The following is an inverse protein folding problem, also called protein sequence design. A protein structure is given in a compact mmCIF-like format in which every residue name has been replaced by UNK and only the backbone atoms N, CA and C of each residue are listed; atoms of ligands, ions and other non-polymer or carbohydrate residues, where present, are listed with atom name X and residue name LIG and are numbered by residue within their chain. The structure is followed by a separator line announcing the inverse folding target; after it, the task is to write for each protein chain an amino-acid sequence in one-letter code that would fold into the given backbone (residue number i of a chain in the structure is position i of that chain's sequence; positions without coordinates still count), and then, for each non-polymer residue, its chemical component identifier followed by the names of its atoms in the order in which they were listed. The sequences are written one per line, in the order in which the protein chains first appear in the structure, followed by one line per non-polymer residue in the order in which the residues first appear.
data_IF_849978984816
#
_entry.id   IF_849978984816
#
_cell.length_a   1.000
_cell.length_b   1.000
_cell.length_c   1.000
_cell.angle_alpha   90.00
_cell.angle_beta   90.00
_cell.angle_gamma   90.00
#
_symmetry.space_group_name_H-M   'P 1'
#
loop_
_entity.id
_entity.type
_entity.pdbx_description
1 polymer ?
#
# COMPACT_ATOMS: atom_id res chain seq x y z
N UNK A 1 -4.36 4.36 -14.84
CA UNK A 1 -3.33 3.74 -14.81
C UNK A 1 -3.22 2.28 -13.64
N UNK A 2 -2.55 2.56 -12.88
CA UNK A 2 -2.81 2.06 -11.53
C UNK A 2 -4.23 0.88 -11.17
N UNK A 3 -4.83 1.53 -10.87
CA UNK A 3 -6.19 1.00 -10.63
C UNK A 3 -7.31 0.60 -11.94
N UNK A 4 -7.16 0.86 -12.65
CA UNK A 4 -7.62 0.60 -14.44
C UNK A 4 -6.76 -0.99 -14.22
N UNK A 5 -5.81 -1.13 -13.65
CA UNK A 5 -5.03 -2.78 -13.48
C UNK A 5 -5.24 -3.73 -12.77
N UNK A 6 -5.75 -2.99 -11.39
CA UNK A 6 -5.91 -3.86 -10.08
C UNK A 6 -7.48 -3.86 -9.67
N UNK A 7 -7.91 -2.63 -10.04
CA UNK A 7 -9.32 -2.86 -9.60
C UNK A 7 -10.44 -3.27 -10.97
N UNK A 8 -11.73 -3.52 -10.81
CA UNK A 8 -13.11 -4.03 -11.57
C UNK A 8 -13.43 -2.82 -12.30
N UNK A 9 -13.53 -2.63 -13.50
CA UNK A 9 -14.00 -1.84 -14.26
C UNK A 9 -14.94 -0.90 -13.32
N UNK A 10 -15.85 -1.06 -12.64
CA UNK A 10 -17.42 -1.05 -11.67
C UNK A 10 -16.43 0.12 -10.43
N UNK A 11 -15.50 -0.05 -10.40
CA UNK A 11 -14.50 0.33 -9.13
C UNK A 11 -13.93 1.18 -9.57
N UNK A 12 -13.49 2.08 -10.86
CA UNK A 12 -12.63 2.86 -11.83
C UNK A 12 -13.29 4.46 -11.23
N UNK A 13 -12.95 5.42 -10.83
CA UNK A 13 -13.33 6.65 -11.17
C UNK A 13 -13.37 7.81 -12.59
N UNK A 14 -13.81 7.87 -13.28
CA UNK A 14 -13.81 8.51 -13.98
C UNK A 14 -12.71 9.54 -14.16
N UNK A 15 -12.81 10.13 -15.38
CA UNK A 15 -10.82 11.05 -14.93
C UNK A 15 -11.37 12.27 -14.96
N UNK A 16 -12.77 12.81 -15.59
CA UNK A 16 -12.82 14.19 -15.07
C UNK A 16 -13.38 14.08 -13.65
N UNK A 17 -13.67 13.37 -12.66
CA UNK A 17 -14.03 13.04 -11.57
C UNK A 17 -12.76 13.44 -10.57
N UNK A 18 -11.90 12.48 -11.16
CA UNK A 18 -10.17 12.63 -10.58
C UNK A 18 -9.85 13.87 -10.87
N UNK A 19 -9.97 14.67 -12.09
CA UNK A 19 -9.46 16.07 -12.13
C UNK A 19 -10.34 16.32 -11.20
N UNK A 20 -11.52 16.94 -10.79
CA UNK A 20 -11.91 17.05 -9.68
C UNK A 20 -12.05 17.16 -8.27
N UNK A 21 -11.69 16.25 -8.09
CA UNK A 21 -11.16 15.67 -6.77
C UNK A 21 -9.88 16.14 -6.16
N UNK A 22 -8.45 15.91 -7.42
CA UNK A 22 -7.66 16.48 -7.43
C UNK A 22 -7.52 18.18 -7.32
N UNK A 23 -8.29 18.46 -8.08
CA UNK A 23 -8.33 19.92 -7.96
C UNK A 23 -7.41 20.62 -9.03
N UNK A 24 -7.30 19.54 -9.94
CA UNK A 24 -5.95 19.62 -11.08
C UNK A 24 -6.51 20.91 -12.25
N UNK A 25 -5.36 21.46 -12.67
CA UNK A 25 -5.68 22.29 -14.04
C UNK A 25 -5.82 21.99 -15.05
N UNK A 26 -5.78 20.68 -15.41
CA UNK A 26 -5.42 19.76 -16.26
C UNK A 26 -6.64 19.12 -17.25
N UNK A 27 -6.68 19.28 -18.24
CA UNK A 27 -7.93 18.65 -18.93
C UNK A 27 -8.04 16.91 -19.19
N UNK A 28 -9.14 16.49 -19.82
CA UNK A 28 -9.05 14.84 -19.56
C UNK A 28 -8.21 14.76 -20.48
N UNK A 29 -7.84 15.21 -21.81
CA UNK A 29 -6.49 14.87 -22.79
C UNK A 29 -5.47 14.69 -22.06
N UNK A 30 -4.92 15.87 -20.94
CA UNK A 30 -3.67 15.81 -20.65
C UNK A 30 -3.20 14.85 -19.90
N UNK A 31 -4.56 14.23 -19.00
CA UNK A 31 -4.64 12.79 -18.30
C UNK A 31 -4.20 11.78 -18.97
N UNK A 32 -5.20 11.76 -19.99
CA UNK A 32 -4.67 10.44 -21.57
C UNK A 32 -3.84 10.27 -22.12
N UNK A 33 -2.99 11.68 -22.37
CA UNK A 33 -1.38 12.11 -22.27
C UNK A 33 -0.44 11.45 -21.96
N UNK A 34 -0.31 11.56 -20.68
CA UNK A 34 -0.07 11.55 -19.54
C UNK A 34 -0.50 9.90 -19.38
N UNK A 35 -0.96 9.62 -19.21
CA UNK A 35 -0.97 7.92 -19.35
C UNK A 35 0.09 7.34 -20.08
N UNK A 36 -0.21 7.60 -21.53
CA UNK A 36 0.07 7.01 -22.52
C UNK A 36 2.10 7.70 -22.47
N UNK A 37 2.54 8.54 -21.80
CA UNK A 37 3.82 8.43 -21.71
C UNK A 37 4.34 7.87 -20.79
N UNK A 38 4.09 7.56 -19.25
CA UNK A 38 3.90 7.02 -18.37
C UNK A 38 4.06 5.23 -18.59
N UNK A 39 3.17 4.59 -19.42
CA UNK A 39 2.84 3.68 -20.08
C UNK A 39 3.67 3.31 -21.14
N UNK A 40 4.20 3.95 -21.89
CA UNK A 40 5.70 4.04 -23.28
C UNK A 40 6.88 4.01 -21.70
N UNK A 41 6.61 5.07 -21.16
CA UNK A 41 8.34 4.84 -20.44
C UNK A 41 8.48 3.99 -19.91
N UNK A 42 7.10 3.48 -18.86
CA UNK A 42 7.64 2.63 -18.46
C UNK A 42 7.58 0.69 -18.74
N UNK A 43 7.43 0.52 -20.13
CA UNK A 43 7.02 -0.38 -20.65
C UNK A 43 6.00 -1.13 -20.32
N UNK A 44 4.75 -0.48 -19.49
CA UNK A 44 4.44 -0.96 -18.21
C UNK A 44 3.71 -2.22 -18.24
N UNK A 45 3.91 -3.02 -17.94
CA UNK A 45 3.65 -4.42 -18.08
C UNK A 45 2.11 -4.36 -16.59
N UNK A 46 1.26 -5.04 -17.16
CA UNK A 46 0.09 -5.51 -16.52
C UNK A 46 0.39 -6.33 -15.81
N UNK A 47 0.48 -6.32 -14.64
CA UNK A 47 -0.20 -7.11 -13.22
C UNK A 47 1.34 -7.69 -12.90
N UNK A 48 2.18 -6.22 -12.16
CA UNK A 48 3.53 -6.12 -11.34
C UNK A 48 3.23 -6.79 -10.29
N UNK A 49 4.86 -7.99 -9.88
CA UNK A 49 4.49 -8.76 -8.54
C UNK A 49 4.75 -7.79 -7.20
N UNK A 50 4.30 -7.33 -6.70
CA UNK A 50 4.65 -6.33 -5.45
C UNK A 50 4.73 -6.98 -3.99
N UNK A 51 5.58 -6.00 -3.16
CA UNK A 51 5.60 -6.38 -1.34
C UNK A 51 4.46 -7.25 -1.05
N UNK A 52 3.21 -6.98 -1.10
CA UNK A 52 2.14 -7.46 -0.88
C UNK A 52 1.93 -8.85 -1.42
N UNK A 53 2.16 -9.10 -2.70
CA UNK A 53 2.20 -10.37 -2.88
C UNK A 53 2.86 -11.20 -2.44
N UNK A 54 3.69 -10.82 -2.51
CA UNK A 54 5.23 -11.83 -1.39
C UNK A 54 4.46 -11.92 0.51
N UNK A 55 4.03 -10.99 0.95
CA UNK A 55 3.50 -10.70 1.66
C UNK A 55 2.29 -11.98 2.37
N UNK A 56 1.49 -11.87 1.24
CA UNK A 56 0.46 -12.68 1.20
C UNK A 56 0.55 -14.25 1.15
N UNK A 57 1.83 -14.34 0.41
CA UNK A 57 2.56 -15.68 0.16
C UNK A 57 3.15 -16.74 1.30
N UNK A 58 4.29 -15.19 2.06
CA UNK A 58 4.49 -16.42 3.61
C UNK A 58 3.74 -16.01 4.39
N UNK A 59 2.56 -14.71 4.87
CA UNK A 59 1.31 -15.29 6.20
C UNK A 59 1.01 -16.82 5.07
N UNK A 60 0.63 -16.78 4.97
CA UNK A 60 -0.14 -18.15 4.43
C UNK A 60 0.80 -19.61 4.59
N UNK A 61 2.09 -19.16 4.09
CA UNK A 61 3.16 -20.55 4.68
C UNK A 61 3.11 -20.25 6.49
N UNK A 62 3.42 -19.29 6.93
CA UNK A 62 3.67 -18.93 8.58
C UNK A 62 2.47 -19.60 9.17
N UNK A 63 1.17 -19.38 8.61
CA UNK A 63 -0.83 -19.88 9.16
C UNK A 63 -0.15 -21.57 9.10
N UNK A 64 0.27 -21.89 8.63
CA UNK A 64 0.67 -23.81 8.77
C UNK A 64 1.04 -24.14 10.17
N UNK A 65 1.20 -23.27 11.19
CA UNK A 65 1.52 -23.00 12.79
C UNK A 65 0.19 -22.56 13.24
N UNK A 66 0.21 -23.32 14.31
CA UNK A 66 -1.41 -22.71 15.19
C UNK A 66 -1.30 -21.33 15.77
N UNK A 67 -0.60 -20.32 15.01
CA UNK A 67 -0.37 -19.35 15.51
C UNK A 67 -0.78 -18.18 14.85
N UNK A 68 -1.80 -17.13 15.01
CA UNK A 68 -1.97 -16.20 14.43
C UNK A 68 -2.25 -14.84 14.09
N UNK A 69 -0.99 -14.62 12.87
CA UNK A 69 -0.33 -13.25 12.81
C UNK A 69 -1.36 -12.62 12.01
N UNK A 70 -2.21 -11.67 12.74
CA UNK A 70 -2.67 -10.44 11.68
C UNK A 70 -2.27 -10.08 10.30
N UNK A 71 -3.01 -10.48 8.99
CA UNK A 71 -2.90 -10.32 8.05
C UNK A 71 -2.82 -8.50 7.66
N UNK A 72 -4.59 -8.13 8.06
CA UNK A 72 -4.47 -6.66 8.09
C UNK A 72 -3.85 -5.91 8.96
N UNK A 73 -3.36 -6.28 9.89
CA UNK A 73 -1.96 -5.50 10.77
C UNK A 73 -0.58 -5.26 9.64
N UNK A 74 -0.31 -6.52 9.07
CA UNK A 74 0.47 -6.85 8.63
C UNK A 74 0.83 -5.74 7.02
N UNK A 75 -0.58 -5.73 6.66
CA UNK A 75 -0.99 -5.23 5.30
C UNK A 75 -0.71 -3.47 5.58
N UNK A 76 -1.47 -3.08 6.63
CA UNK A 76 -1.19 -1.54 7.41
C UNK A 76 0.01 -1.13 7.46
N UNK A 77 0.98 -2.05 7.94
CA UNK A 77 2.74 -1.74 8.60
C UNK A 77 2.64 -1.57 6.62
N UNK A 78 2.79 -2.64 6.00
CA UNK A 78 3.15 -2.33 5.03
C UNK A 78 2.81 -1.28 3.88
N UNK A 79 1.94 -0.74 4.16
CA UNK A 79 1.22 0.79 3.96
C UNK A 79 1.91 1.92 4.40
N UNK A 80 1.91 1.82 5.51
CA UNK A 80 3.05 2.90 5.96
C UNK A 80 4.15 2.90 5.32
N UNK A 81 5.23 1.66 5.56
CA UNK A 81 6.50 1.57 4.43
C UNK A 81 6.16 1.90 3.24
N UNK A 82 5.44 1.50 2.57
CA UNK A 82 4.91 2.63 1.05
C UNK A 82 4.96 3.88 0.94
N UNK A 83 4.69 4.57 1.80
CA UNK A 83 4.40 5.86 1.76
C UNK A 83 5.55 6.29 2.08
N UNK A 84 7.05 5.92 2.41
CA UNK A 84 8.26 6.36 2.18
C UNK A 84 9.15 5.92 1.05
N UNK A 85 9.69 6.66 0.18
CA UNK A 85 9.99 6.48 -1.20
C UNK A 85 10.99 5.29 -1.19
N UNK A 86 11.54 5.76 0.16
CA UNK A 86 13.10 4.75 0.18
C UNK A 86 12.76 3.15 0.47
N UNK A 87 11.44 2.94 0.26
CA UNK A 87 10.81 1.72 0.63
C UNK A 87 11.22 1.29 -1.08
N UNK A 88 10.47 1.81 -2.30
CA UNK A 88 10.39 1.65 -3.40
C UNK A 88 11.82 1.35 -4.05
N UNK A 89 13.15 1.11 -3.26
CA UNK A 89 14.33 0.58 -3.65
C UNK A 89 14.55 -0.98 -3.12
N UNK A 90 13.52 -1.46 -2.29
CA UNK A 90 13.45 -2.74 -1.59
C UNK A 90 13.27 -4.07 -2.98
N UNK A 91 13.84 -4.75 -2.61
CA UNK A 91 13.12 -5.88 -3.26
C UNK A 91 12.07 -6.36 -2.92
N UNK A 92 10.93 -6.53 -3.23
CA UNK A 92 9.44 -6.88 -3.16
C UNK A 92 9.30 -8.31 -2.12
N UNK A 93 10.31 -9.26 -2.08
CA UNK A 93 10.40 -10.33 -1.32
C UNK A 93 11.26 -10.02 0.28
N UNK A 94 12.01 -9.04 -0.22
CA UNK A 94 12.71 -8.53 1.46
C UNK A 94 12.21 -7.90 1.94
N UNK A 95 11.49 -6.82 1.42
CA UNK A 95 10.92 -6.02 2.29
C UNK A 95 9.55 -6.55 3.19
N UNK A 96 8.77 -7.78 2.46
CA UNK A 96 7.57 -8.88 2.67
C UNK A 96 8.17 -8.88 3.95
N UNK A 97 9.14 -10.20 3.54
CA UNK A 97 9.90 -10.90 4.86
C UNK A 97 10.24 -9.99 6.08
N UNK A 98 10.99 -8.91 5.83
CA UNK A 98 11.61 -7.91 7.05
C UNK A 98 10.14 -7.29 7.97
N UNK A 99 8.61 -7.27 7.03
CA UNK A 99 7.96 -6.90 7.62
C UNK A 99 7.30 -7.90 8.14
N UNK A 100 7.20 -9.63 7.84
CA UNK A 100 6.84 -10.85 8.48
C UNK A 100 7.58 -10.99 9.89
N UNK A 101 9.08 -10.76 9.92
CA UNK A 101 9.31 -10.89 10.74
C UNK A 101 9.10 -10.26 11.91
N UNK A 102 9.41 -8.52 11.66
CA UNK A 102 8.57 -7.40 12.85
C UNK A 102 7.36 -8.04 12.97
N UNK A 103 6.32 -8.53 12.79
CA UNK A 103 4.99 -9.47 13.45
C UNK A 103 5.59 -10.61 13.95
N UNK A 104 6.33 -11.29 13.49
CA UNK A 104 6.50 -12.48 14.35
C UNK A 104 7.55 -11.94 15.81
N UNK A 105 8.43 -11.19 15.93
CA UNK A 105 8.70 -10.66 17.19
C UNK A 105 7.99 -10.26 17.71
N UNK A 106 7.03 -9.41 17.74
CA UNK A 106 5.78 -8.81 18.30
C UNK A 106 4.87 -9.96 18.66
N UNK A 107 4.94 -11.49 18.60
CA UNK A 107 4.52 -12.34 18.77
C UNK A 107 5.19 -13.47 19.76
N UNK A 108 6.86 -13.01 19.85
CA UNK A 108 7.77 -13.77 20.32
C UNK A 108 7.56 -15.38 20.01
N UNK A 109 6.59 -15.95 18.77
CA UNK A 109 7.19 -17.69 18.34
C UNK A 109 8.04 -18.06 17.59
N UNK A 110 9.30 -19.03 18.45
CA UNK A 110 10.15 -19.46 17.32
C UNK A 110 9.68 -20.29 16.56
N UNK A 111 8.67 -21.00 16.81
CA UNK A 111 8.40 -22.27 15.33
C UNK A 111 8.25 -20.79 13.88
N UNK A 112 7.14 -20.09 14.09
CA UNK A 112 7.38 -18.80 12.94
C UNK A 112 8.93 -18.34 12.58
N UNK A 113 10.32 -18.66 13.41
CA UNK A 113 11.17 -17.67 13.52
C UNK A 113 11.81 -19.03 12.31
N UNK A 114 11.93 -20.09 13.12
CA UNK A 114 12.43 -21.06 12.16
C UNK A 114 11.72 -21.32 10.85
N UNK A 115 10.61 -20.99 10.28
CA UNK A 115 9.73 -20.48 9.32
C UNK A 115 10.45 -19.45 8.23
N UNK A 116 10.58 -18.32 9.05
CA UNK A 116 11.13 -17.07 8.14
C UNK A 116 12.52 -17.11 8.08
N UNK A 117 13.38 -18.31 8.36
CA UNK A 117 14.48 -18.52 8.17
C UNK A 117 14.50 -19.37 7.07
N UNK A 118 13.74 -20.63 6.70
CA UNK A 118 13.31 -20.94 6.05
C UNK A 118 13.05 -20.61 4.73
N UNK A 119 12.48 -19.69 4.76
CA UNK A 119 11.90 -18.69 3.56
C UNK A 119 12.86 -17.89 3.38
N UNK A 120 13.58 -17.26 4.28
CA UNK A 120 14.79 -17.06 3.80
C UNK A 120 16.18 -17.35 3.25
N UNK A 121 16.52 -18.67 3.10
CA UNK A 121 17.26 -19.81 3.01
C UNK A 121 16.75 -19.58 1.68
N UNK A 122 15.55 -20.54 1.68
CA UNK A 122 15.04 -20.67 0.10
C UNK A 122 15.01 -19.30 -0.83
N UNK A 123 14.83 -18.68 -0.71
CA UNK A 123 14.84 -17.25 -1.37
C UNK A 123 16.35 -16.63 -1.96
N UNK A 124 17.67 -17.11 -1.07
CA UNK A 124 19.00 -16.53 -1.07
C UNK A 124 18.72 -15.42 -0.97
N UNK A 125 17.59 -14.48 0.09
CA UNK A 125 18.19 -13.60 1.00
C UNK A 125 19.36 -13.96 1.87
N UNK A 126 19.96 -12.74 1.66
CA UNK A 126 21.27 -12.32 2.50
C UNK A 126 21.16 -11.69 3.32
N UNK A 127 21.56 -11.96 4.79
CA UNK A 127 21.78 -11.90 6.09
C UNK A 127 21.62 -10.14 6.37
N UNK A 128 23.15 -10.01 5.83
CA UNK A 128 22.75 -8.23 5.58
C UNK A 128 21.71 -7.38 5.31
N UNK A 129 21.52 -7.92 3.83
CA UNK A 129 19.96 -7.31 3.09
C UNK A 129 19.03 -7.03 3.92
N UNK A 130 18.40 -8.37 4.76
CA UNK A 130 17.72 -8.65 5.42
C UNK A 130 17.42 -7.42 6.63
N UNK A 131 18.95 -8.10 7.35
CA UNK A 131 18.95 -6.87 8.40
C UNK A 131 18.55 -5.42 8.17
N UNK A 132 18.94 -4.66 7.14
CA UNK A 132 19.18 -3.26 6.91
C UNK A 132 17.73 -3.09 6.53
N UNK A 133 16.70 -3.69 5.91
CA UNK A 133 15.81 -3.72 5.47
C UNK A 133 14.62 -3.60 7.05
N UNK A 134 15.16 -5.02 7.93
CA UNK A 134 14.21 -5.04 8.76
C UNK A 134 14.61 -4.04 9.75
N UNK A 135 15.51 -3.62 10.03
CA UNK A 135 15.84 -1.81 11.27
C UNK A 135 14.96 -0.86 10.02
N UNK A 136 15.03 -0.74 8.96
CA UNK A 136 14.62 0.15 8.06
C UNK A 136 12.96 0.49 8.56
N UNK A 137 12.64 -1.20 8.28
CA UNK A 137 10.95 -1.39 8.51
C UNK A 137 10.81 -1.02 10.10
N UNK A 138 11.32 -1.15 11.15
CA UNK A 138 11.31 -1.19 12.52
C UNK A 138 11.49 0.36 12.88
N UNK A 139 12.11 1.10 12.25
CA UNK A 139 12.17 2.66 12.22
C UNK A 139 11.01 3.18 11.76
N UNK A 140 11.07 2.59 10.66
CA UNK A 140 9.73 3.68 9.76
C UNK A 140 8.41 2.94 10.24
N UNK A 141 8.11 1.86 10.94
CA UNK A 141 6.81 1.56 12.13
C UNK A 141 6.74 2.29 13.23
N UNK A 142 8.21 2.34 14.12
CA UNK A 142 8.03 3.41 14.58
C UNK A 142 8.00 4.70 14.52
N UNK A 143 8.16 5.41 14.04
CA UNK A 143 8.27 6.72 13.53
C UNK A 143 6.70 7.17 13.31
N UNK A 144 5.74 5.90 12.44
CA UNK A 144 4.81 5.94 11.86
C UNK A 144 3.93 5.79 13.33
N UNK A 145 3.98 5.00 13.95
CA UNK A 145 3.32 4.74 15.32
C UNK A 145 3.20 6.20 16.11
N UNK A 146 4.04 6.99 16.01
CA UNK A 146 4.68 8.61 16.53
C UNK A 146 3.44 9.65 16.15
N UNK A 147 2.98 9.90 17.56
CA UNK A 147 1.86 11.33 17.65
C UNK A 147 2.48 12.09 16.67
N UNK A 148 3.73 12.74 16.11
CA UNK A 148 3.85 13.36 14.85
C UNK A 148 3.91 13.05 13.76
N UNK A 149 3.53 11.63 13.66
CA UNK A 149 3.40 11.68 12.44
C UNK A 149 1.30 11.73 12.23
N UNK A 150 1.46 12.35 11.09
CA UNK A 150 0.28 12.65 10.48
C UNK A 150 -0.39 11.06 9.71
N UNK A 151 -0.70 10.63 10.49
CA UNK A 151 -1.74 9.19 9.88
C UNK A 151 -2.92 9.52 9.53
N UNK A 152 -3.18 8.97 8.49
CA UNK A 152 -4.30 9.16 7.41
C UNK A 152 -5.69 8.10 8.35
N UNK A 153 -6.42 8.93 9.27
CA UNK A 153 -6.92 8.42 10.15
C UNK A 153 -8.34 7.96 9.22
N UNK A 154 -8.38 6.75 9.67
CA UNK A 154 -9.27 5.44 9.07
C UNK A 154 -11.00 6.09 9.33
N UNK A 155 -11.05 6.61 10.30
CA UNK A 155 -12.31 6.89 11.06
C UNK A 155 -12.40 8.61 10.47
N UNK A 156 -11.79 8.92 9.89
CA UNK A 156 -11.95 10.31 8.78
C UNK A 156 -10.84 10.30 7.94
N UNK A 157 -11.97 9.28 7.05
CA UNK A 157 -11.80 9.51 5.42
C UNK A 157 -12.87 10.28 5.23
N UNK A 158 -13.23 11.19 5.86
CA UNK A 158 -14.09 12.52 5.87
C UNK A 158 -12.55 12.80 4.93
N UNK A 159 -12.24 13.53 3.69
CA UNK A 159 -11.63 14.27 3.07
C UNK A 159 -11.64 15.58 3.55
N UNK A 160 -10.94 16.19 4.51
CA UNK A 160 -11.05 17.45 5.12
C UNK A 160 -10.85 18.54 3.94
N UNK A 161 -11.62 18.70 2.70
CA UNK A 161 -11.71 19.28 1.71
C UNK A 161 -12.07 20.16 2.06
N UNK A 162 -11.10 21.67 1.30
CA UNK A 162 -11.28 22.69 2.04
C UNK A 162 -12.59 23.27 1.55
N UNK A 163 -13.09 23.96 2.34
CA UNK A 163 -14.50 24.75 1.93
C UNK A 163 -14.64 25.03 0.60
N UNK A 164 -14.03 25.18 -0.10
CA UNK A 164 -13.82 25.63 -1.59
C UNK A 164 -14.10 24.14 -2.03
N UNK A 165 -13.54 23.05 -2.20
CA UNK A 165 -13.26 21.87 -2.51
C UNK A 165 -14.73 20.79 -2.44
N UNK A 166 -15.06 21.50 -1.22
CA UNK A 166 -16.17 20.65 -0.88
C UNK A 166 -17.30 21.28 -1.86
N UNK A 167 -17.52 22.55 -2.01
CA UNK A 167 -18.25 23.44 -2.71
C UNK A 167 -18.13 22.86 -4.21
N UNK A 168 -17.71 22.60 -4.61
CA UNK A 168 -16.70 22.54 -5.90
C UNK A 168 -17.65 20.51 -6.46
N UNK A 169 -17.73 20.14 -5.25
CA UNK A 169 -17.57 18.47 -5.39
C UNK A 169 -19.13 18.44 -5.14
N UNK A 170 -20.09 19.36 -4.30
CA UNK A 170 -21.73 19.22 -4.40
C UNK A 170 -22.55 19.72 -5.84
N UNK A 171 -21.81 20.89 -6.05
CA UNK A 171 -22.00 21.41 -7.41
C UNK A 171 -22.74 20.68 -8.55
N UNK A 172 -22.30 19.57 -8.67
CA UNK A 172 -22.22 18.39 -9.57
C UNK A 172 -22.94 17.53 -9.26
N UNK A 173 -23.08 17.19 -7.72
CA UNK A 173 -23.93 16.55 -7.66
C UNK A 173 -25.51 16.42 -7.45
N UNK A 174 -26.23 16.15 -8.47
CA UNK A 174 -27.79 16.14 -8.63
C UNK A 174 -28.19 14.76 -7.96
N UNK A 175 -27.97 14.76 -6.68
CA UNK A 175 -28.49 13.39 -6.03
C UNK A 175 -30.33 13.91 -6.40
N UNK A 176 -30.94 13.00 -7.11
CA UNK A 176 -32.42 12.76 -6.84
C UNK A 176 -32.44 12.69 -4.84
N UNK A 177 -33.23 14.09 -4.51
CA UNK A 177 -33.53 14.13 -3.00
C UNK A 177 -34.31 12.71 -3.20
N UNK A 178 -33.94 11.92 -2.21
CA UNK A 178 -34.97 10.95 -1.03
C UNK A 178 -35.96 11.66 -0.09
N UNK A 179 -36.87 11.89 -0.54
CA UNK A 179 -38.15 12.66 0.60
C UNK A 179 -38.26 11.91 1.42
N UNK A 180 -38.25 12.47 2.66
CA UNK A 180 -38.86 12.02 3.70
C UNK A 180 -39.32 10.57 3.67
#
# INVERSE_FOLDING_TARGET
MAAKVTEEECNLTPCDELIRIGQCRFTVSDLERMEKIVADKLNFKSKAITALTFLHLYHQIAQLLPLTLSLEKLEAQLKACLCRITFSLAKPSVLALALLMQGIEAVHSEDMLEIAYHIQKHLKIGDGELLLWSERVALCLSDYASPECSKPDHRRLQWIVSRRTAQNLHSYRNVPELVP
#
